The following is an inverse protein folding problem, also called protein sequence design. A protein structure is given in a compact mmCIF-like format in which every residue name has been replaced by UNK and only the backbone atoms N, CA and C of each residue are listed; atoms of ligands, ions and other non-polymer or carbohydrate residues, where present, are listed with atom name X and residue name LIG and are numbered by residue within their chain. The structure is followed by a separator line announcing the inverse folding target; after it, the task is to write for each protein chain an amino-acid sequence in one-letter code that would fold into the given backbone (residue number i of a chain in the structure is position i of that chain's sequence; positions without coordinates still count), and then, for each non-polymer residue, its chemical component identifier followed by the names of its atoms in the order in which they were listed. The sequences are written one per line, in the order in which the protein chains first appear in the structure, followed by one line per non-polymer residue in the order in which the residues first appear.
data_IF_594904028797
#
_entry.id   IF_594904028797
#
_cell.length_a   1.000
_cell.length_b   1.000
_cell.length_c   1.000
_cell.angle_alpha   90.00
_cell.angle_beta   90.00
_cell.angle_gamma   90.00
#
_symmetry.space_group_name_H-M   'P 1'
#
loop_
_entity.id
_entity.type
_entity.pdbx_description
1 polymer ?
#
# COMPACT_ATOMS: atom_id res chain seq x y z
N UNK A 1 25.53 -24.71 -40.87
CA UNK A 1 24.04 -24.78 -39.55
C UNK A 1 24.95 -23.88 -38.59
N UNK A 2 26.41 -24.96 -38.65
CA UNK A 2 27.02 -24.35 -36.96
C UNK A 2 26.70 -22.90 -36.53
N UNK A 3 27.32 -22.09 -37.62
CA UNK A 3 27.30 -20.90 -37.48
C UNK A 3 26.03 -20.15 -36.87
N UNK A 4 24.78 -20.81 -37.42
CA UNK A 4 23.48 -19.80 -36.86
C UNK A 4 23.46 -20.36 -35.68
N UNK A 5 23.67 -21.39 -35.00
CA UNK A 5 23.67 -21.75 -33.57
C UNK A 5 24.30 -21.15 -32.86
N UNK A 6 25.83 -21.09 -33.17
CA UNK A 6 26.42 -19.98 -32.15
C UNK A 6 25.99 -18.77 -32.43
N UNK A 7 25.85 -18.07 -33.49
CA UNK A 7 24.69 -16.66 -33.28
C UNK A 7 23.75 -17.00 -32.57
N UNK A 8 22.84 -17.37 -32.57
CA UNK A 8 21.62 -17.75 -31.79
C UNK A 8 21.98 -17.80 -30.28
N UNK A 9 22.85 -18.83 -30.05
CA UNK A 9 23.39 -18.89 -28.74
C UNK A 9 23.91 -17.64 -28.45
N UNK A 10 24.60 -16.80 -28.39
CA UNK A 10 25.21 -15.80 -28.41
C UNK A 10 23.87 -14.64 -27.72
N UNK A 11 22.76 -14.42 -29.06
CA UNK A 11 22.19 -13.37 -28.58
C UNK A 11 21.38 -13.97 -27.28
N UNK A 12 20.79 -15.07 -27.25
CA UNK A 12 20.17 -16.06 -25.92
C UNK A 12 20.57 -15.35 -25.24
N UNK A 13 22.24 -15.32 -24.81
CA UNK A 13 22.86 -15.38 -23.73
C UNK A 13 23.30 -13.65 -23.06
N UNK A 14 23.41 -13.01 -24.28
CA UNK A 14 23.53 -11.88 -24.26
C UNK A 14 21.75 -11.20 -23.54
N UNK A 15 20.53 -11.72 -24.01
CA UNK A 15 19.23 -10.96 -23.59
C UNK A 15 18.95 -11.70 -22.38
N UNK A 16 19.90 -12.86 -21.58
CA UNK A 16 19.76 -13.05 -20.16
C UNK A 16 20.31 -12.61 -18.91
N UNK A 17 21.89 -12.32 -19.65
CA UNK A 17 22.94 -11.98 -18.99
C UNK A 17 22.94 -10.37 -18.33
N UNK A 18 22.57 -9.72 -18.77
CA UNK A 18 22.31 -8.10 -18.96
C UNK A 18 20.75 -6.98 -18.56
N UNK A 19 20.27 -7.98 -18.53
CA UNK A 19 18.56 -6.82 -18.43
C UNK A 19 18.66 -6.45 -16.90
N UNK A 20 19.26 -6.66 -15.73
CA UNK A 20 19.14 -6.45 -14.09
C UNK A 20 19.31 -5.28 -14.31
N UNK A 21 20.05 -4.40 -14.87
CA UNK A 21 20.31 -2.90 -14.42
C UNK A 21 19.63 -1.67 -15.00
N UNK A 22 18.83 -2.26 -15.86
CA UNK A 22 17.79 -1.70 -16.39
C UNK A 22 16.58 -1.68 -15.50
N UNK A 23 16.40 -2.81 -14.98
CA UNK A 23 15.21 -3.47 -13.75
C UNK A 23 15.55 -2.72 -12.57
N UNK A 24 16.83 -2.30 -12.06
CA UNK A 24 17.84 -2.38 -10.92
C UNK A 24 18.06 -0.54 -10.57
N UNK A 25 17.44 0.57 -11.63
CA UNK A 25 17.82 1.57 -11.51
C UNK A 25 16.86 2.01 -10.49
N UNK A 26 15.95 1.31 -10.27
CA UNK A 26 14.69 2.29 -9.10
C UNK A 26 15.37 2.31 -7.68
N UNK A 27 16.39 0.88 -7.22
CA UNK A 27 16.48 0.64 -5.82
C UNK A 27 18.13 1.45 -5.41
N UNK A 28 18.42 2.01 -6.21
CA UNK A 28 19.23 3.19 -5.73
C UNK A 28 19.26 4.88 -5.91
N UNK A 29 17.50 5.08 -6.18
CA UNK A 29 17.56 6.32 -5.51
C UNK A 29 17.43 6.85 -4.42
N UNK A 30 18.18 7.56 -4.26
CA UNK A 30 18.37 8.19 -2.84
C UNK A 30 18.14 9.74 -2.44
N UNK A 31 17.45 10.34 -1.64
CA UNK A 31 17.22 11.63 -1.34
C UNK A 31 18.22 12.26 -0.12
N UNK A 32 18.76 13.24 -0.10
CA UNK A 32 19.42 13.66 1.06
C UNK A 32 18.74 15.39 1.35
N UNK A 33 19.09 15.94 2.56
CA UNK A 33 18.84 16.50 3.20
C UNK A 33 19.16 17.81 2.52
N UNK A 34 20.04 18.18 2.34
CA UNK A 34 21.26 19.07 0.96
C UNK A 34 20.95 20.29 2.21
N UNK A 35 21.90 20.17 3.41
CA UNK A 35 21.95 21.02 4.39
C UNK A 35 20.61 21.56 4.85
N UNK A 36 19.47 21.35 5.02
CA UNK A 36 18.11 21.66 5.53
C UNK A 36 17.74 20.99 6.62
N UNK A 37 18.01 21.77 7.68
CA UNK A 37 17.92 21.03 9.16
C UNK A 37 16.53 20.36 9.14
N UNK A 38 16.65 19.64 10.39
CA UNK A 38 15.21 18.87 10.96
C UNK A 38 14.50 19.95 11.77
N UNK A 39 13.27 20.48 10.94
CA UNK A 39 12.08 20.71 11.16
C UNK A 39 11.71 20.27 12.29
N UNK A 40 11.32 21.04 13.79
CA UNK A 40 10.62 21.22 14.86
C UNK A 40 8.79 20.89 14.27
N UNK A 41 8.60 21.73 13.66
CA UNK A 41 6.96 21.98 13.48
C UNK A 41 6.75 20.83 12.70
N UNK A 42 7.62 19.54 12.04
CA UNK A 42 7.50 18.63 10.73
C UNK A 42 8.09 17.50 11.75
N UNK A 43 8.61 17.40 12.83
CA UNK A 43 8.40 16.76 13.96
C UNK A 43 7.33 16.63 14.89
N UNK A 44 6.45 17.53 15.14
CA UNK A 44 5.09 17.72 15.68
C UNK A 44 4.38 17.23 15.03
N UNK A 45 3.68 17.54 13.71
CA UNK A 45 3.29 16.75 12.89
C UNK A 45 3.29 15.16 12.49
N UNK A 46 4.32 14.91 12.78
CA UNK A 46 4.89 13.12 13.03
C UNK A 46 4.61 12.55 14.24
N UNK A 47 4.91 13.31 15.00
CA UNK A 47 4.18 13.27 16.68
C UNK A 47 2.66 13.16 16.93
N UNK A 48 1.98 14.06 16.05
CA UNK A 48 0.61 13.90 16.44
C UNK A 48 -0.45 13.19 15.53
N UNK A 49 0.21 12.41 14.25
CA UNK A 49 -0.35 11.90 13.23
C UNK A 49 -0.80 13.16 11.82
N UNK A 50 -0.41 13.90 12.52
CA UNK A 50 -1.00 15.03 10.82
C UNK A 50 -0.45 14.68 9.49
N UNK A 51 -1.67 14.96 8.44
CA UNK A 51 -0.83 14.32 7.43
C UNK A 51 0.52 15.37 6.49
N UNK A 52 0.51 16.73 7.29
CA UNK A 52 1.45 17.51 6.74
C UNK A 52 2.84 17.20 7.07
N UNK A 53 2.84 16.10 7.96
CA UNK A 53 4.57 15.91 8.18
C UNK A 53 4.86 14.88 6.82
N UNK A 54 4.01 14.14 5.68
CA UNK A 54 4.38 14.06 5.22
C UNK A 54 4.67 14.68 3.35
N UNK A 55 4.34 16.14 3.74
CA UNK A 55 5.17 17.18 2.95
C UNK A 55 6.37 17.46 3.51
N UNK A 56 6.14 17.88 4.73
CA UNK A 56 7.53 18.34 5.14
C UNK A 56 8.54 17.45 4.81
N UNK A 57 8.31 16.13 5.45
CA UNK A 57 9.17 14.95 5.14
C UNK A 57 9.43 15.26 3.36
N UNK A 58 8.73 14.92 2.59
CA UNK A 58 9.26 14.79 1.24
C UNK A 58 10.06 16.37 0.53
N UNK A 59 9.95 17.10 1.83
CA UNK A 59 10.59 18.45 1.36
C UNK A 59 12.05 18.60 1.42
N UNK A 60 12.42 17.79 2.76
CA UNK A 60 13.50 18.22 3.15
C UNK A 60 14.20 16.32 2.04
N UNK A 61 13.86 15.59 2.22
CA UNK A 61 13.80 14.02 2.35
C UNK A 61 13.11 13.78 0.83
N UNK A 62 13.81 14.48 -0.76
CA UNK A 62 13.05 14.34 -1.48
C UNK A 62 12.75 12.96 -2.38
N UNK A 63 12.36 11.98 -2.18
CA UNK A 63 11.66 10.70 -3.01
C UNK A 63 11.66 11.14 -4.54
N UNK A 64 10.42 12.37 -4.10
CA UNK A 64 9.76 11.81 -5.25
C UNK A 64 8.33 11.53 -5.28
N UNK A 65 6.90 11.99 -6.05
CA UNK A 65 5.58 11.80 -6.10
C UNK A 65 5.66 10.19 -6.52
N UNK A 66 6.15 9.33 -7.21
CA UNK A 66 6.20 7.67 -6.79
C UNK A 66 6.80 7.19 -6.38
N UNK A 67 7.33 7.34 -4.72
CA UNK A 67 7.51 6.66 -3.54
C UNK A 67 6.63 7.12 -2.11
N UNK A 68 6.81 6.63 -1.36
CA UNK A 68 5.69 6.64 -0.05
C UNK A 68 5.66 7.69 0.09
N UNK A 69 6.32 9.06 0.87
CA UNK A 69 5.68 9.69 1.15
C UNK A 69 4.25 10.54 0.78
N UNK A 70 4.20 10.63 -0.60
CA UNK A 70 3.61 11.57 -1.55
C UNK A 70 2.54 10.17 -2.19
N UNK A 71 3.04 9.23 -2.72
CA UNK A 71 1.96 8.34 -3.16
C UNK A 71 1.16 7.65 -2.45
N UNK A 72 1.83 7.20 -1.17
CA UNK A 72 0.96 6.40 -0.04
C UNK A 72 0.52 6.95 1.05
N UNK A 73 1.97 7.79 1.83
CA UNK A 73 1.70 8.54 2.73
C UNK A 73 0.72 9.35 2.68
N UNK A 74 0.73 10.62 2.48
CA UNK A 74 -0.31 11.84 2.08
C UNK A 74 -1.44 11.37 1.55
N UNK A 75 -1.30 10.60 0.61
CA UNK A 75 -2.78 10.24 -0.09
C UNK A 75 -3.30 9.03 0.70
N UNK A 76 -3.31 8.67 1.65
CA UNK A 76 -3.72 7.45 2.51
C UNK A 76 -4.23 7.80 3.86
N UNK A 77 -3.35 9.14 4.19
CA UNK A 77 -3.87 9.78 5.24
C UNK A 77 -4.61 10.84 5.10
N UNK A 78 -4.77 11.50 4.07
CA UNK A 78 -5.61 12.58 3.88
C UNK A 78 -7.23 11.95 3.86
N UNK A 79 -7.17 10.51 3.30
CA UNK A 79 -7.77 9.83 2.37
C UNK A 79 -8.85 9.07 3.41
N UNK A 80 -7.92 8.58 5.02
CA UNK A 80 -8.36 8.52 6.07
C UNK A 80 -9.28 9.29 7.14
N UNK A 81 -8.60 10.32 7.45
CA UNK A 81 -9.36 12.08 7.60
C UNK A 81 -10.25 12.11 7.29
N UNK A 82 -10.70 12.10 5.74
CA UNK A 82 -11.97 12.30 5.43
C UNK A 82 -13.11 10.84 5.39
N UNK A 83 -12.43 10.35 5.48
CA UNK A 83 -13.72 9.10 6.06
C UNK A 83 -13.87 8.49 7.33
N UNK A 84 -12.79 9.18 8.34
CA UNK A 84 -12.69 8.77 9.92
C UNK A 84 -14.37 9.18 10.41
N UNK A 85 -15.10 9.86 9.95
CA UNK A 85 -16.70 10.53 10.61
C UNK A 85 -17.74 9.06 10.37
N UNK A 86 -17.31 8.26 9.49
CA UNK A 86 -18.03 6.88 9.44
C UNK A 86 -17.71 6.00 9.81
N UNK A 87 -17.03 5.83 10.35
CA UNK A 87 -16.51 4.62 11.69
C UNK A 87 -16.49 4.80 12.56
N UNK A 88 -17.14 3.47 13.35
CA UNK A 88 -17.93 3.33 14.89
C UNK A 88 -16.84 3.73 15.46
N UNK A 89 -17.21 4.67 16.90
CA UNK A 89 -15.85 5.38 18.20
C UNK A 89 -14.49 4.71 17.99
N UNK A 90 -15.03 3.02 18.25
CA UNK A 90 -13.77 2.47 18.00
C UNK A 90 -12.69 2.21 16.97
N UNK A 91 -13.38 2.52 15.51
CA UNK A 91 -12.60 2.40 14.34
C UNK A 91 -12.27 3.88 14.13
N UNK A 92 -12.73 5.30 15.06
CA UNK A 92 -11.73 5.94 14.74
C UNK A 92 -10.72 6.23 15.43
N UNK A 93 -11.14 5.81 16.65
CA UNK A 93 -9.43 5.87 17.58
C UNK A 93 -8.62 4.91 17.09
N UNK A 94 -8.77 3.48 16.71
CA UNK A 94 -8.33 2.90 15.95
C UNK A 94 -7.63 3.72 14.64
N UNK A 95 -7.77 4.04 13.75
CA UNK A 95 -7.17 5.34 12.64
C UNK A 95 -6.45 6.27 12.96
N UNK A 96 -6.80 7.16 14.31
CA UNK A 96 -6.13 8.46 14.81
C UNK A 96 -4.65 7.73 15.28
N UNK A 97 -4.91 6.35 16.44
CA UNK A 97 -3.85 5.72 17.06
C UNK A 97 -2.85 5.31 16.17
N UNK A 98 -3.28 4.40 14.84
CA UNK A 98 -2.38 3.99 13.82
C UNK A 98 -2.23 4.65 12.87
N UNK A 99 -2.44 5.70 12.66
CA UNK A 99 -1.47 6.81 11.93
C UNK A 99 -0.96 7.70 12.59
N UNK A 100 -0.76 8.09 14.02
CA UNK A 100 0.29 8.66 14.98
C UNK A 100 0.75 7.64 14.56
N UNK A 101 1.17 6.11 15.29
CA UNK A 101 2.00 5.35 15.53
C UNK A 101 2.85 5.37 13.99
N UNK A 102 2.32 4.97 12.82
CA UNK A 102 2.93 4.94 11.53
C UNK A 102 3.86 6.38 11.72
N UNK A 103 3.14 7.76 11.89
CA UNK A 103 4.15 8.71 11.43
C UNK A 103 5.32 8.68 12.49
N UNK A 104 5.13 8.53 14.08
CA UNK A 104 6.20 8.69 14.67
C UNK A 104 7.64 6.99 14.01
N UNK A 105 7.19 6.65 13.32
CA UNK A 105 7.67 5.29 13.08
C UNK A 105 8.78 6.05 11.81
N UNK A 106 8.66 6.93 11.29
CA UNK A 106 9.27 7.30 10.30
C UNK A 106 10.06 8.68 10.57
N UNK A 107 9.83 9.19 12.05
CA UNK A 107 10.53 10.62 12.90
C UNK A 107 12.44 10.28 12.66
N UNK A 108 12.59 8.85 13.17
CA UNK A 108 14.12 8.72 13.18
C UNK A 108 14.61 8.85 11.34
N UNK A 109 13.95 8.34 10.78
CA UNK A 109 14.56 8.24 9.25
C UNK A 109 14.29 9.45 9.10
N UNK A 110 13.48 10.62 9.26
CA UNK A 110 13.37 11.88 8.65
C UNK A 110 14.38 12.92 9.61
N UNK A 111 15.12 12.56 11.12
CA UNK A 111 16.38 12.66 11.37
C UNK A 111 17.62 12.85 10.90
N UNK A 112 17.49 12.28 9.85
CA UNK A 112 18.93 11.76 9.20
C UNK A 112 18.81 12.79 8.22
N UNK A 113 20.03 12.50 6.88
CA UNK A 113 20.42 13.55 6.20
C UNK A 113 20.40 12.90 4.71
N UNK A 114 20.50 11.18 5.06
CA UNK A 114 20.12 10.78 3.81
C UNK A 114 19.22 9.26 3.87
N UNK A 115 18.62 9.43 2.63
CA UNK A 115 18.25 8.06 2.90
C UNK A 115 17.95 7.58 1.27
N UNK A 116 17.88 5.78 1.47
CA UNK A 116 17.87 5.21 -0.08
C UNK A 116 15.90 4.83 0.33
N UNK A 117 15.69 5.83 -1.06
CA UNK A 117 14.26 6.09 -0.83
C UNK A 117 13.22 4.42 -1.04
N UNK A 118 13.86 3.04 -1.81
CA UNK A 118 13.23 2.07 -1.48
C UNK A 118 13.57 1.67 -0.29
N UNK A 119 14.35 1.72 0.23
CA UNK A 119 14.39 1.23 1.77
C UNK A 119 13.25 1.96 2.50
N UNK A 120 13.36 3.38 2.88
CA UNK A 120 12.78 4.49 3.29
C UNK A 120 11.05 3.68 2.46
N UNK A 121 10.32 3.00 1.67
CA UNK A 121 9.36 2.46 1.13
C UNK A 121 8.79 1.45 1.89
N UNK A 122 10.23 0.58 2.14
CA UNK A 122 9.87 -0.73 2.68
C UNK A 122 9.58 -0.58 4.38
N UNK A 123 10.19 0.06 4.70
CA UNK A 123 10.51 0.55 6.37
C UNK A 123 8.91 1.52 6.45
N UNK A 124 8.49 2.02 5.95
CA UNK A 124 7.22 2.71 5.68
C UNK A 124 5.92 1.49 5.42
N UNK A 125 6.07 0.85 4.93
CA UNK A 125 5.16 -0.43 4.70
C UNK A 125 5.22 -1.66 5.95
N UNK A 126 5.89 -1.44 6.49
CA UNK A 126 6.20 -2.43 7.53
C UNK A 126 6.00 -1.83 8.69
N UNK A 127 6.10 -0.65 8.97
CA UNK A 127 5.63 0.54 10.10
C UNK A 127 4.39 0.40 10.13
N UNK A 128 3.03 -0.12 8.77
CA UNK A 128 2.15 0.08 8.71
C UNK A 128 1.49 -1.47 9.38
N UNK A 129 2.17 -2.27 8.79
CA UNK A 129 1.56 -3.53 9.55
C UNK A 129 1.76 -3.67 11.12
N UNK A 130 3.12 -3.30 11.29
CA UNK A 130 3.58 -3.27 12.78
C UNK A 130 2.30 -2.72 13.83
N UNK A 131 2.09 -0.55 12.95
CA UNK A 131 0.98 -0.34 13.59
C UNK A 131 -0.50 -0.97 13.79
N UNK A 132 -1.14 -1.59 12.86
CA UNK A 132 -2.48 -1.97 12.60
C UNK A 132 -1.88 -3.39 13.67
N UNK A 133 -1.21 -4.14 13.72
CA UNK A 133 -1.00 -4.72 14.84
C UNK A 133 -1.35 -4.59 16.18
N UNK A 134 -0.55 -3.33 16.48
CA UNK A 134 -0.48 -2.48 17.91
C UNK A 134 -1.79 -2.14 18.27
N UNK A 135 -2.47 -1.99 17.76
CA UNK A 135 -3.62 -1.14 17.99
C UNK A 135 -5.25 -2.04 17.61
N UNK A 136 -4.83 -3.04 17.50
CA UNK A 136 -6.41 -3.97 17.74
C UNK A 136 -7.23 -4.30 15.83
N UNK A 137 -6.08 -3.93 14.65
CA UNK A 137 -6.86 -4.23 13.35
C UNK A 137 -7.59 -5.05 13.52
N UNK A 138 -7.40 -6.28 13.77
CA UNK A 138 -7.82 -7.39 14.06
C UNK A 138 -9.34 -7.56 14.39
N UNK A 139 -9.59 -6.59 15.83
CA UNK A 139 -10.68 -6.90 16.29
C UNK A 139 -11.52 -5.67 15.42
N UNK A 140 -11.07 -5.00 14.77
CA UNK A 140 -11.31 -3.45 14.56
C UNK A 140 -12.40 -3.93 13.12
N UNK A 141 -11.65 -4.44 12.43
CA UNK A 141 -12.14 -4.87 10.89
C UNK A 141 -13.64 -5.51 10.44
N UNK A 142 -13.93 -5.79 12.02
CA UNK A 142 -15.31 -7.19 11.74
C UNK A 142 -16.18 -5.93 11.75
N UNK A 143 -16.48 -5.25 12.33
CA UNK A 143 -17.62 -3.74 12.84
C UNK A 143 -17.58 -2.67 11.40
N UNK A 144 -16.08 -2.92 10.62
CA UNK A 144 -16.27 -1.61 10.09
C UNK A 144 -15.32 -1.81 8.84
N UNK A 145 -15.92 -3.53 8.49
CA UNK A 145 -15.11 -4.18 7.10
C UNK A 145 -15.81 -3.44 6.34
N UNK A 146 -17.36 -3.10 6.04
CA UNK A 146 -17.59 -2.66 5.06
C UNK A 146 -17.49 -0.97 4.56
N UNK A 147 -17.03 -0.64 5.50
CA UNK A 147 -16.49 1.00 5.15
C UNK A 147 -14.90 0.92 4.74
N UNK A 148 -13.86 -0.05 5.43
CA UNK A 148 -13.06 -0.17 4.82
C UNK A 148 -12.83 -0.84 3.56
N UNK A 149 -13.49 -2.05 3.44
CA UNK A 149 -13.74 -2.26 1.52
C UNK A 149 -14.19 -1.70 0.84
N UNK A 150 -15.05 -0.15 1.18
CA UNK A 150 -15.14 0.93 0.54
C UNK A 150 -14.41 1.98 -0.28
N UNK A 151 -13.58 2.03 0.92
CA UNK A 151 -12.31 2.88 1.17
C UNK A 151 -11.00 2.67 0.39
N UNK A 152 -10.80 1.18 1.05
CA UNK A 152 -9.21 0.77 0.97
C UNK A 152 -9.27 0.04 -0.28
N UNK A 153 -10.05 -1.36 0.06
CA UNK A 153 -10.48 -2.20 -0.95
C UNK A 153 -11.39 -1.74 -2.19
N UNK A 154 -12.03 -0.83 -2.68
CA UNK A 154 -12.85 -0.19 -3.47
C UNK A 154 -11.89 -0.12 -4.55
N UNK A 155 -10.73 -0.05 -4.59
CA UNK A 155 -9.76 0.09 -6.15
C UNK A 155 -9.68 -1.36 -6.00
N UNK A 156 -10.25 -2.99 -5.54
CA UNK A 156 -10.20 -4.36 -5.77
C UNK A 156 -11.82 -4.24 -5.99
N UNK A 157 -12.88 -3.30 -6.35
CA UNK A 157 -13.52 -3.43 -7.62
C UNK A 157 -13.36 -3.59 -8.94
N UNK A 158 -12.13 -3.66 -9.71
CA UNK A 158 -11.39 -4.00 -10.68
C UNK A 158 -11.08 -5.73 -10.43
N UNK A 159 -10.98 -6.19 -9.36
CA UNK A 159 -10.22 -7.62 -9.56
C UNK A 159 -11.57 -8.59 -8.89
N UNK A 160 -12.61 -8.34 -7.69
CA UNK A 160 -13.20 -9.28 -6.87
C UNK A 160 -14.55 -9.36 -6.87
N UNK A 161 -15.01 -7.89 -7.68
CA UNK A 161 -16.80 -7.99 -7.74
C UNK A 161 -17.24 -8.40 -8.77
N UNK A 162 -16.96 -8.72 -10.44
CA UNK A 162 -17.19 -9.56 -11.32
C UNK A 162 -17.03 -10.67 -11.25
N UNK A 163 -16.23 -11.65 -10.13
CA UNK A 163 -15.68 -12.98 -9.90
C UNK A 163 -16.91 -13.20 -9.55
N UNK A 164 -17.42 -12.47 -8.21
CA UNK A 164 -18.01 -13.29 -7.39
C UNK A 164 -19.55 -12.99 -8.03
N UNK A 165 -19.18 -11.64 -8.55
CA UNK A 165 -21.52 -12.12 -9.35
C UNK A 165 -21.25 -13.16 -10.72
N UNK A 166 -20.35 -13.57 -10.82
CA UNK A 166 -20.25 -14.59 -12.83
C UNK A 166 -20.80 -15.83 -11.65
N UNK A 167 -19.84 -16.02 -10.57
CA UNK A 167 -19.41 -17.44 -9.91
C UNK A 167 -21.13 -17.98 -9.47
N UNK A 168 -21.63 -16.46 -8.51
CA UNK A 168 -23.15 -17.19 -8.06
C UNK A 168 -24.29 -17.01 -9.58
N UNK A 169 -24.11 -16.31 -10.74
CA UNK A 169 -24.69 -16.58 -11.10
C UNK A 169 -24.98 -17.77 -12.15
N UNK A 170 -23.79 -18.36 -12.01
CA UNK A 170 -23.36 -19.91 -12.55
C UNK A 170 -24.00 -21.20 -11.80
N UNK A 171 -23.35 -20.62 -10.81
CA UNK A 171 -24.15 -21.36 -9.79
C UNK A 171 -25.62 -21.43 -9.65
N UNK A 172 -26.31 -19.98 -9.57
CA UNK A 172 -27.74 -20.51 -9.33
C UNK A 172 -28.34 -20.48 -11.26
N UNK A 173 -27.58 -20.32 -12.00
CA UNK A 173 -28.18 -21.23 -13.65
C UNK A 173 -28.08 -22.83 -13.73
N UNK A 174 -27.32 -23.37 -12.87
CA UNK A 174 -27.05 -24.53 -12.27
C UNK A 174 -27.17 -25.53 -11.36
N UNK A 175 -28.18 -24.39 -10.38
CA UNK A 175 -29.07 -25.31 -9.30
C UNK A 175 -30.34 -24.81 -10.16
N UNK A 176 -31.33 -24.58 -10.51
CA UNK A 176 -32.32 -23.88 -11.19
C UNK A 176 -32.92 -25.08 -11.95
N UNK A 177 -32.12 -26.28 -12.49
CA UNK A 177 -32.45 -27.55 -13.01
C UNK A 177 -32.43 -28.76 -12.01
N UNK A 178 -31.64 -28.78 -11.37
CA UNK A 178 -32.15 -29.26 -9.57
C UNK A 178 -33.65 -29.20 -9.35
N UNK A 179 -33.65 -28.25 -8.86
CA UNK A 179 -35.05 -27.67 -8.23
C UNK A 179 -36.74 -28.42 -8.84
N UNK A 180 -36.20 -29.24 -9.60
CA UNK A 180 -37.09 -29.87 -11.11
C UNK A 180 -37.28 -31.03 -10.60
N UNK A 181 -36.49 -31.40 -10.37
CA UNK A 181 -36.31 -32.94 -9.81
C UNK A 181 -36.39 -33.36 -8.54
N UNK A 182 -36.88 -32.58 -7.47
CA UNK A 182 -36.63 -32.87 -6.18
C UNK A 182 -38.27 -32.96 -6.00
N UNK A 183 -39.23 -32.34 -6.75
CA UNK A 183 -39.99 -31.56 -6.44
C UNK A 183 -41.31 -32.85 -6.79
N UNK A 184 -41.38 -33.15 -6.56
CA UNK A 184 -42.45 -34.88 -7.60
C UNK A 184 -42.53 -35.76 -6.52
N UNK A 185 -42.86 -35.83 -4.94
CA UNK A 185 -43.48 -36.85 -4.35
C UNK A 185 -44.39 -36.70 -3.11
N UNK A 186 -45.41 -36.58 -3.76
CA UNK A 186 -46.77 -36.96 -3.42
C UNK A 186 -47.49 -37.81 -3.96
#
# INVERSE_FOLDING_TARGET
MKVVVVVLALVLTLGCADAWWIFSRNNERTATADGRPVDSACVAHGQSGNCEFFNCFEQRLPCGREFYMQRYGNFYCNRFQTFMPSFTAAGQEFLRNTQQCMNQRLLDTYSRDYVNCHNLEHDAVAAVGDCYRRHGFCDIIGDNAQQLWREILGLARHCGGQALTRFMASVSSRVSPLRSLIGNGQ
#
